data_IF_792064764365
#
_entry.id   IF_792064764365
#
_cell.length_a   1.000
_cell.length_b   1.000
_cell.length_c   1.000
_cell.angle_alpha   90.00
_cell.angle_beta   90.00
_cell.angle_gamma   90.00
#
_symmetry.space_group_name_H-M   'P 1'
#
loop_
_entity.id
_entity.type
_entity.pdbx_description
1 polymer ?
#
# COMPACT_ATOMS: atom_id res chain seq x y z
N UNK A 1 -29.35 4.54 23.00
CA UNK A 1 -28.25 4.56 21.56
C UNK A 1 -27.16 3.64 22.60
N UNK A 2 -26.74 2.95 21.46
CA UNK A 2 -25.70 2.65 20.94
C UNK A 2 -24.45 3.78 20.85
N UNK A 3 -23.68 4.18 21.76
CA UNK A 3 -22.85 4.64 21.96
C UNK A 3 -21.85 4.72 20.99
N UNK A 4 -21.69 5.32 19.25
CA UNK A 4 -20.81 5.38 18.23
C UNK A 4 -19.59 4.94 18.42
N UNK A 5 -18.36 4.24 18.25
CA UNK A 5 -17.12 4.18 18.73
C UNK A 5 -16.71 4.94 17.85
N UNK A 6 -15.29 4.95 18.42
CA UNK A 6 -14.39 6.36 17.24
C UNK A 6 -13.88 5.05 16.27
N UNK A 7 -13.55 5.77 15.10
CA UNK A 7 -12.65 4.92 13.85
C UNK A 7 -11.51 4.82 14.15
N UNK A 8 -10.51 5.48 15.35
CA UNK A 8 -9.58 5.23 16.13
C UNK A 8 -9.18 4.13 16.47
N UNK A 9 -10.35 3.86 17.52
CA UNK A 9 -10.21 3.08 18.33
C UNK A 9 -10.34 1.69 17.72
N UNK A 10 -11.31 1.37 16.54
CA UNK A 10 -11.66 0.31 15.85
C UNK A 10 -10.60 0.17 15.01
N UNK A 11 -10.01 1.07 14.33
CA UNK A 11 -8.38 1.10 13.86
C UNK A 11 -7.54 0.55 14.78
N UNK A 12 -7.18 0.87 15.88
CA UNK A 12 -6.05 0.40 16.92
C UNK A 12 -6.43 -0.57 16.85
N UNK A 13 -7.37 -1.16 17.35
CA UNK A 13 -7.95 -2.73 17.96
C UNK A 13 -7.51 -3.78 16.79
N UNK A 14 -8.46 -3.50 15.59
CA UNK A 14 -7.71 -4.03 13.81
C UNK A 14 -6.14 -4.41 13.89
N UNK A 15 -5.69 -3.08 14.00
CA UNK A 15 -4.14 -3.30 13.85
C UNK A 15 -2.98 -3.91 14.92
N UNK A 16 -3.80 -3.74 16.19
CA UNK A 16 -3.40 -4.60 16.99
C UNK A 16 -3.25 -6.01 17.34
N UNK A 17 -4.46 -5.97 17.43
CA UNK A 17 -4.72 -7.88 16.84
C UNK A 17 -3.95 -8.40 15.67
N UNK A 18 -3.88 -7.71 14.83
CA UNK A 18 -3.11 -8.35 13.41
C UNK A 18 -1.73 -7.92 13.70
N UNK A 19 -1.19 -7.21 14.33
CA UNK A 19 0.42 -7.50 14.96
C UNK A 19 0.62 -8.21 15.76
N UNK A 20 -0.42 -8.42 16.63
CA UNK A 20 -0.16 -10.28 18.07
C UNK A 20 -0.20 -11.13 17.19
N UNK A 21 -1.29 -11.34 16.05
CA UNK A 21 -0.67 -12.81 15.89
C UNK A 21 0.37 -13.10 14.36
N UNK A 22 0.94 -11.91 14.10
CA UNK A 22 2.24 -11.69 13.03
C UNK A 22 3.65 -11.86 14.05
N UNK A 23 3.78 -10.98 15.05
CA UNK A 23 5.23 -10.76 15.80
C UNK A 23 4.98 -11.61 17.02
N UNK A 24 6.15 -12.21 17.43
CA UNK A 24 5.99 -12.21 18.88
C UNK A 24 5.99 -11.23 20.52
N UNK A 25 5.80 -11.11 21.29
CA UNK A 25 5.49 -10.22 22.31
C UNK A 25 7.28 -9.44 22.26
N UNK A 26 8.03 -10.29 21.95
CA UNK A 26 9.42 -9.60 22.96
C UNK A 26 10.34 -10.65 21.37
N UNK A 27 11.37 -9.48 21.22
CA UNK A 27 12.83 -9.98 20.67
C UNK A 27 13.49 -10.79 20.50
N UNK A 28 13.61 -10.71 21.81
CA UNK A 28 14.89 -12.00 22.74
C UNK A 28 14.40 -11.92 24.25
N UNK A 29 15.06 -12.82 25.03
CA UNK A 29 14.42 -13.19 26.14
C UNK A 29 14.70 -11.72 27.39
N UNK A 30 16.11 -11.34 27.05
CA UNK A 30 16.36 -10.20 27.63
C UNK A 30 15.79 -8.86 27.31
N UNK A 31 15.12 -8.77 26.40
CA UNK A 31 14.80 -7.17 26.11
C UNK A 31 13.97 -7.00 26.83
N UNK A 32 13.98 -5.26 27.38
CA UNK A 32 13.55 -4.76 28.19
C UNK A 32 11.92 -4.72 28.30
N UNK A 33 10.87 -5.49 29.03
CA UNK A 33 9.88 -5.81 28.96
C UNK A 33 8.61 -4.77 29.14
N UNK A 34 8.94 -3.54 28.94
CA UNK A 34 8.11 -2.10 28.75
C UNK A 34 7.55 -2.37 27.96
N UNK A 35 7.60 -2.84 27.07
CA UNK A 35 6.46 -2.26 25.26
C UNK A 35 6.81 -3.99 24.75
N UNK A 36 5.55 -4.45 24.35
CA UNK A 36 5.48 -5.53 23.43
C UNK A 36 6.14 -5.02 22.43
N UNK A 37 6.22 -6.19 21.41
CA UNK A 37 6.49 -5.34 19.36
C UNK A 37 5.20 -5.24 19.11
N UNK A 38 3.67 -6.02 19.16
CA UNK A 38 2.80 -5.73 18.54
C UNK A 38 2.29 -4.23 19.29
N UNK A 39 2.33 -3.90 20.42
CA UNK A 39 2.31 -2.68 20.56
C UNK A 39 2.95 -1.57 19.69
N UNK A 40 4.24 -1.45 19.72
CA UNK A 40 5.22 -0.61 18.57
C UNK A 40 4.83 -0.69 18.06
N UNK A 41 4.39 -1.55 17.36
CA UNK A 41 3.96 -1.81 15.89
C UNK A 41 2.68 -1.53 15.42
N UNK A 42 1.71 -1.72 16.32
CA UNK A 42 0.63 -0.85 16.15
C UNK A 42 0.21 0.74 16.20
N UNK A 43 1.36 1.19 17.18
CA UNK A 43 1.69 2.76 17.36
C UNK A 43 1.87 3.49 15.98
N UNK A 44 2.84 2.47 15.36
CA UNK A 44 3.80 2.96 14.57
C UNK A 44 2.58 3.28 12.63
N UNK A 45 1.57 1.86 13.45
CA UNK A 45 0.83 1.90 11.81
C UNK A 45 -0.40 2.89 12.05
N UNK A 46 -0.64 3.26 13.33
CA UNK A 46 -1.62 4.28 13.93
C UNK A 46 -1.09 5.75 13.21
N UNK A 47 0.23 5.86 13.83
CA UNK A 47 1.07 7.25 13.12
C UNK A 47 0.81 7.29 12.06
N UNK A 48 1.05 6.88 11.10
CA UNK A 48 0.57 6.67 9.39
C UNK A 48 -1.29 6.84 9.38
N UNK A 49 -1.36 6.37 9.99
CA UNK A 49 -2.97 6.46 10.13
C UNK A 49 -3.80 8.12 10.21
N UNK A 50 -2.95 8.34 11.75
CA UNK A 50 -3.14 9.60 12.07
C UNK A 50 -2.46 11.02 11.25
N UNK A 51 -1.52 10.17 10.21
CA UNK A 51 -0.53 11.65 9.65
C UNK A 51 0.07 12.16 10.81
N UNK A 52 0.55 12.06 11.99
CA UNK A 52 1.29 12.69 12.77
C UNK A 52 2.75 12.16 12.47
N UNK A 53 3.59 13.26 12.88
CA UNK A 53 5.00 13.05 13.32
C UNK A 53 5.22 11.80 14.39
N UNK A 54 6.42 11.55 14.65
CA UNK A 54 7.34 10.57 15.74
C UNK A 54 6.77 11.13 17.02
N UNK A 55 6.90 12.48 17.68
CA UNK A 55 6.74 13.50 18.62
C UNK A 55 5.28 13.82 18.74
N UNK A 56 4.47 14.66 17.62
CA UNK A 56 3.16 14.49 17.98
C UNK A 56 2.58 13.46 17.83
N UNK A 57 2.49 12.02 17.55
CA UNK A 57 2.52 10.81 17.99
C UNK A 57 2.31 10.05 19.50
N UNK A 58 3.63 10.85 20.69
CA UNK A 58 3.52 10.76 21.74
C UNK A 58 2.54 11.80 22.25
N UNK A 59 2.50 12.90 21.77
CA UNK A 59 1.32 13.74 22.30
C UNK A 59 -0.11 13.35 22.13
N UNK A 60 -0.39 12.51 21.20
CA UNK A 60 -2.00 12.31 20.67
C UNK A 60 -1.73 10.82 21.43
N UNK A 61 -1.03 10.16 21.48
CA UNK A 61 -1.18 9.19 22.43
C UNK A 61 -1.49 9.72 24.04
N UNK A 62 -1.40 10.53 24.50
CA UNK A 62 -1.34 10.79 25.72
C UNK A 62 -2.80 11.59 26.11
N UNK A 63 -2.91 12.17 24.76
CA UNK A 63 -4.63 12.66 24.72
C UNK A 63 -5.88 11.38 24.24
N UNK A 64 -4.91 10.45 23.95
CA UNK A 64 -6.30 9.43 23.79
C UNK A 64 -6.47 8.29 24.73
N UNK A 65 -6.74 8.13 26.02
CA UNK A 65 -7.37 6.97 26.93
C UNK A 65 -7.78 5.84 26.19
N UNK A 66 -8.98 6.06 25.45
CA UNK A 66 -9.71 5.10 24.64
C UNK A 66 -8.73 4.47 23.41
N UNK A 67 -7.85 4.78 22.99
CA UNK A 67 -6.96 4.15 22.10
C UNK A 67 -5.58 3.48 23.18
N UNK A 68 -5.06 4.08 24.26
CA UNK A 68 -4.14 3.18 25.07
C UNK A 68 -4.79 1.98 25.51
N UNK A 69 -5.77 2.04 26.07
CA UNK A 69 -6.93 1.19 26.36
C UNK A 69 -6.71 -0.16 25.33
N UNK A 70 -7.23 0.49 24.02
CA UNK A 70 -6.97 -0.55 23.07
C UNK A 70 -5.71 -1.38 22.56
N UNK A 71 -4.71 -0.55 23.08
CA UNK A 71 -3.24 -1.04 22.89
C UNK A 71 -2.75 -1.64 23.68
N UNK A 72 -3.86 -1.94 25.12
CA UNK A 72 -3.03 -2.18 26.42
C UNK A 72 -1.52 -1.82 26.74
N UNK A 73 -1.43 -0.29 26.54
CA UNK A 73 -0.53 0.52 26.99
C UNK A 73 -0.46 0.73 28.61
N UNK A 74 0.52 0.60 29.20
CA UNK A 74 0.71 0.96 30.59
C UNK A 74 1.91 2.10 30.20
N UNK A 75 2.34 2.31 29.62
CA UNK A 75 2.93 3.56 29.50
C UNK A 75 2.85 4.17 28.04
N UNK A 76 3.42 5.84 27.93
CA UNK A 76 3.23 6.08 26.20
C UNK A 76 4.85 5.68 26.03
N UNK A 77 5.23 5.03 24.86
CA UNK A 77 6.32 4.89 24.03
C UNK A 77 6.64 6.61 23.21
N UNK A 78 7.47 6.60 23.74
CA UNK A 78 8.34 8.02 22.93
C UNK A 78 8.36 7.99 21.60
N UNK A 79 8.88 9.33 21.06
CA UNK A 79 9.24 9.58 19.80
C UNK A 79 10.14 8.23 19.13
N UNK A 80 11.41 8.61 20.35
CA UNK A 80 12.68 7.70 19.50
C UNK A 80 12.61 6.00 19.68
N UNK A 81 11.54 5.90 20.60
CA UNK A 81 10.98 4.10 20.72
C UNK A 81 10.27 3.89 19.12
N UNK A 82 9.62 4.83 19.19
CA UNK A 82 8.53 4.79 17.45
C UNK A 82 9.37 4.71 16.45
N UNK A 83 10.49 5.64 16.51
CA UNK A 83 11.44 5.81 15.14
C UNK A 83 12.14 4.40 15.50
N UNK A 84 12.62 3.97 16.74
CA UNK A 84 13.65 2.78 16.18
C UNK A 84 12.62 1.88 15.78
N UNK A 85 11.03 1.49 16.29
CA UNK A 85 10.23 0.72 15.84
C UNK A 85 10.23 0.61 14.51
N UNK A 86 10.02 1.60 13.87
CA UNK A 86 9.86 1.80 12.53
C UNK A 86 11.11 1.25 11.67
N UNK A 87 12.48 1.72 11.98
CA UNK A 87 13.73 1.11 11.54
C UNK A 87 13.77 -0.39 11.64
N UNK A 88 13.27 -0.92 12.43
CA UNK A 88 13.14 -2.44 12.26
C UNK A 88 12.82 -2.87 11.55
N UNK A 89 11.08 -1.93 10.80
CA UNK A 89 10.34 -2.92 10.12
C UNK A 89 11.03 -3.16 8.71
N UNK A 90 10.55 -4.71 8.33
CA UNK A 90 11.34 -5.12 7.10
C UNK A 90 10.24 -5.06 6.33
N UNK A 91 10.15 -5.27 4.97
CA UNK A 91 9.00 -4.64 3.82
C UNK A 91 8.77 -6.57 4.08
N UNK A 92 9.16 -7.51 4.17
CA UNK A 92 8.40 -9.05 4.30
C UNK A 92 7.49 -9.21 5.82
N UNK A 93 7.86 -8.24 7.02
CA UNK A 93 6.95 -7.84 8.02
C UNK A 93 5.51 -7.29 7.51
N UNK A 94 5.68 -6.37 6.61
CA UNK A 94 4.78 -5.35 6.20
C UNK A 94 3.59 -6.63 4.91
N UNK A 95 4.42 -7.16 4.47
CA UNK A 95 3.65 -8.33 3.80
C UNK A 95 3.11 -9.69 4.37
N UNK A 96 3.61 -9.91 5.08
CA UNK A 96 3.18 -10.67 6.14
C UNK A 96 2.24 -10.20 6.71
N UNK A 97 1.94 -9.25 7.40
CA UNK A 97 0.41 -8.42 8.08
C UNK A 97 -0.31 -7.97 7.07
N UNK A 98 -0.18 -7.43 5.75
CA UNK A 98 -1.04 -7.39 4.85
C UNK A 98 -1.79 -8.98 4.58
N UNK A 99 -1.07 -10.16 4.00
CA UNK A 99 -1.33 -11.32 4.18
C UNK A 99 -2.22 -11.68 4.87
N UNK A 100 -1.89 -11.87 6.60
CA UNK A 100 -2.07 -12.22 7.42
C UNK A 100 -3.68 -11.34 7.78
N UNK A 101 -4.04 -10.16 7.40
CA UNK A 101 -5.41 -9.70 7.00
C UNK A 101 -6.30 -10.12 6.03
N UNK A 102 -5.53 -10.60 4.82
CA UNK A 102 -6.28 -10.57 3.86
C UNK A 102 -7.09 -12.29 3.94
N UNK A 103 -5.86 -12.77 4.52
CA UNK A 103 -6.57 -14.83 4.92
C UNK A 103 -7.90 -14.26 5.86
N UNK A 104 -8.02 -13.49 6.65
CA UNK A 104 -8.95 -13.45 7.29
C UNK A 104 -10.42 -13.11 6.37
N UNK A 105 -9.87 -11.91 5.50
CA UNK A 105 -10.65 -11.17 4.77
C UNK A 105 -11.35 -12.22 3.79
N UNK A 106 -10.75 -13.40 3.37
CA UNK A 106 -10.66 -14.17 2.14
C UNK A 106 -11.03 -13.55 0.70
N UNK A 107 -10.64 -12.78 -0.15
CA UNK A 107 -11.30 -11.79 -1.27
C UNK A 107 -10.84 -13.02 -2.36
N UNK A 108 -11.97 -12.80 -3.02
CA UNK A 108 -12.07 -14.19 -4.12
C UNK A 108 -12.02 -13.09 -5.34
N UNK A 109 -11.27 -12.81 -6.43
CA UNK A 109 -11.40 -12.02 -7.11
C UNK A 109 -11.45 -12.30 -8.64
N UNK A 110 -11.90 -11.95 -9.78
CA UNK A 110 -12.75 -12.14 -10.68
C UNK A 110 -11.50 -11.14 -11.86
N UNK A 111 -11.17 -9.99 -10.88
CA UNK A 111 -10.41 -9.00 -12.02
C UNK A 111 -9.54 -8.31 -10.94
N UNK A 112 -8.83 -8.03 -11.36
CA UNK A 112 -7.20 -7.31 -10.78
C UNK A 112 -7.02 -6.48 -11.00
N UNK A 113 -6.98 -5.06 -10.54
CA UNK A 113 -6.31 -3.57 -11.13
C UNK A 113 -4.95 -3.67 -10.61
N UNK A 114 -3.98 -3.29 -11.76
CA UNK A 114 -2.85 -2.82 -11.29
C UNK A 114 -2.59 -1.77 -11.72
N UNK A 115 -2.11 -0.80 -10.35
CA UNK A 115 -1.63 0.47 -10.80
C UNK A 115 -0.32 1.20 -10.17
N UNK A 116 0.31 2.09 -10.63
CA UNK A 116 1.26 2.66 -9.86
C UNK A 116 0.63 4.29 -9.25
N UNK A 117 1.34 4.79 -8.20
CA UNK A 117 1.05 5.61 -7.83
C UNK A 117 2.27 6.80 -7.48
N UNK A 118 2.43 8.13 -7.54
CA UNK A 118 3.76 8.63 -6.99
C UNK A 118 3.55 9.60 -5.83
N UNK A 119 4.87 9.17 -4.84
CA UNK A 119 4.37 9.73 -3.39
C UNK A 119 6.13 10.78 -3.90
N UNK A 120 5.54 11.96 -3.61
CA UNK A 120 6.67 13.26 -3.56
C UNK A 120 7.26 13.09 -1.95
N UNK A 121 8.84 13.25 -1.95
CA UNK A 121 9.56 13.66 -1.21
C UNK A 121 9.29 14.45 -0.54
N UNK A 122 9.25 14.94 0.76
CA UNK A 122 8.56 16.34 1.60
C UNK A 122 9.57 17.33 1.58
N UNK A 123 10.64 17.34 0.83
CA UNK A 123 12.12 18.11 1.78
C UNK A 123 12.92 19.04 0.79
N UNK A 124 12.21 19.02 -0.16
CA UNK A 124 12.55 20.51 -0.90
C UNK A 124 11.82 21.32 -1.38
N UNK A 125 11.41 22.56 -1.12
CA UNK A 125 10.91 23.86 -2.10
C UNK A 125 11.20 23.70 -3.55
N UNK A 126 10.09 23.76 -4.17
CA UNK A 126 10.20 23.82 -5.85
C UNK A 126 11.73 24.86 -6.21
N UNK A 127 11.28 25.29 -5.04
CA UNK A 127 12.43 26.95 -5.17
C UNK A 127 13.57 26.72 -5.07
N UNK A 128 13.48 25.35 -4.02
CA UNK A 128 15.17 25.43 -3.42
C UNK A 128 15.91 24.35 -4.66
N UNK A 129 14.90 23.78 -5.01
CA UNK A 129 15.09 22.47 -6.16
C UNK A 129 15.78 23.19 -7.45
N UNK A 130 15.41 24.04 -7.81
CA UNK A 130 15.80 25.31 -8.84
C UNK A 130 16.55 26.31 -8.90
N UNK A 131 16.96 26.32 -7.31
CA UNK A 131 18.27 27.13 -7.15
C UNK A 131 19.63 26.21 -7.19
N UNK A 132 19.27 24.41 -6.96
CA UNK A 132 20.16 23.54 -6.50
C UNK A 132 20.37 22.85 -8.51
N UNK A 133 19.62 23.57 -9.61
CA UNK A 133 19.71 22.99 -10.68
C UNK A 133 19.13 21.55 -11.13
N UNK A 134 18.44 21.38 -10.18
CA UNK A 134 17.70 20.01 -10.60
C UNK A 134 16.47 20.48 -11.16
N UNK A 135 16.32 19.72 -12.36
CA UNK A 135 15.12 19.61 -12.86
C UNK A 135 14.03 18.74 -12.91
N UNK A 136 14.78 17.53 -12.07
CA UNK A 136 13.70 16.40 -11.26
C UNK A 136 14.01 16.15 -10.18
N UNK A 137 12.48 15.72 -9.38
CA UNK A 137 12.85 15.70 -7.92
C UNK A 137 12.23 13.75 -8.36
N UNK A 138 13.48 13.29 -7.15
CA UNK A 138 13.01 11.55 -7.32
C UNK A 138 11.84 11.47 -6.36
N UNK A 139 10.84 10.98 -7.50
CA UNK A 139 9.18 10.31 -6.14
C UNK A 139 9.64 8.66 -6.38
N UNK A 140 8.74 8.83 -5.30
CA UNK A 140 8.37 7.20 -4.98
C UNK A 140 7.17 6.81 -5.65
N UNK A 141 7.28 5.54 -6.25
CA UNK A 141 6.18 4.77 -6.90
C UNK A 141 5.38 3.76 -5.50
N UNK A 142 4.33 4.33 -5.30
CA UNK A 142 3.97 2.62 -4.79
C UNK A 142 2.79 2.30 -6.08
N UNK A 143 3.02 0.58 -6.40
CA UNK A 143 2.21 -0.04 -7.13
C UNK A 143 1.32 -0.91 -6.19
N UNK A 144 -0.06 -1.07 -7.35
CA UNK A 144 -1.04 -1.67 -5.98
C UNK A 144 -1.86 -2.56 -7.00
N UNK A 145 -1.86 -3.71 -6.27
CA UNK A 145 -2.91 -4.65 -7.03
C UNK A 145 -4.57 -4.56 -6.06
N UNK A 146 -5.85 -4.13 -6.75
CA UNK A 146 -6.76 -3.65 -6.61
C UNK A 146 -7.34 -5.24 -6.68
N UNK A 147 -8.17 -5.55 -6.00
CA UNK A 147 -8.94 -7.05 -6.17
C UNK A 147 -10.66 -5.79 -6.77
N UNK A 148 -11.33 -6.51 -8.02
CA UNK A 148 -12.18 -5.32 -8.36
C UNK A 148 -13.81 -5.48 -7.76
N UNK A 149 -14.07 -6.43 -7.25
CA UNK A 149 -15.28 -6.79 -6.13
C UNK A 149 -14.62 -6.36 -4.73
N UNK A 150 -13.64 -6.65 -4.00
CA UNK A 150 -13.32 -6.15 -2.35
C UNK A 150 -12.86 -4.92 -2.61
N UNK A 151 -12.33 -4.42 -3.51
CA UNK A 151 -11.79 -3.32 -3.59
C UNK A 151 -10.46 -2.94 -2.83
N UNK A 152 -9.70 -4.11 -2.31
CA UNK A 152 -8.71 -4.58 -1.16
C UNK A 152 -7.42 -4.06 -1.80
N UNK A 153 -6.22 -3.81 -1.28
CA UNK A 153 -5.35 -3.79 -2.08
C UNK A 153 -4.85 -5.31 -1.64
N UNK A 154 -4.63 -5.84 -2.73
CA UNK A 154 -4.44 -7.22 -2.38
C UNK A 154 -2.94 -7.88 -2.51
N UNK A 155 -1.65 -6.89 -3.28
CA UNK A 155 -0.38 -6.52 -2.95
C UNK A 155 -0.06 -5.09 -3.24
N UNK A 156 0.99 -4.97 -2.58
CA UNK A 156 1.74 -3.21 -2.62
C UNK A 156 3.64 -3.90 -2.99
N UNK A 157 3.87 -2.87 -3.52
CA UNK A 157 5.50 -2.48 -4.12
C UNK A 157 5.93 -1.32 -4.04
N UNK A 158 6.76 -1.05 -3.97
CA UNK A 158 7.55 0.47 -3.60
C UNK A 158 8.68 0.64 -4.72
N UNK A 159 8.85 1.59 -5.66
CA UNK A 159 9.57 1.37 -6.51
C UNK A 159 10.05 3.36 -6.44
N UNK A 160 11.32 3.58 -7.46
CA UNK A 160 11.81 4.70 -7.42
C UNK A 160 11.23 5.31 -9.12
N UNK A 161 10.46 6.74 -8.60
CA UNK A 161 10.23 7.22 -9.56
C UNK A 161 11.49 8.18 -10.71
N UNK A 162 11.43 8.56 -11.59
CA UNK A 162 10.74 8.25 -12.79
C UNK A 162 11.14 6.75 -13.27
N UNK A 163 10.34 6.11 -13.37
CA UNK A 163 10.47 4.52 -14.35
C UNK A 163 9.63 3.58 -14.83
N UNK A 164 9.90 2.69 -15.76
CA UNK A 164 8.29 2.37 -16.33
C UNK A 164 7.55 1.46 -15.56
N UNK A 165 6.78 1.60 -15.51
CA UNK A 165 5.46 0.52 -14.59
C UNK A 165 5.11 -1.03 -14.37
N UNK A 166 5.82 -1.55 -15.78
CA UNK A 166 6.36 -2.77 -16.29
C UNK A 166 7.02 -3.58 -15.41
N UNK A 167 8.10 -2.84 -14.75
CA UNK A 167 8.53 -3.60 -13.88
C UNK A 167 7.98 -4.11 -12.24
N UNK A 168 6.42 -3.26 -12.11
CA UNK A 168 5.38 -4.18 -11.46
C UNK A 168 4.32 -5.07 -11.66
N UNK A 169 4.33 -5.23 -12.99
CA UNK A 169 3.69 -6.42 -13.41
C UNK A 169 3.79 -8.11 -12.90
N UNK A 170 5.12 -8.51 -13.42
CA UNK A 170 5.24 -9.81 -12.92
C UNK A 170 5.35 -9.76 -10.93
N UNK A 171 5.96 -9.36 -10.30
CA UNK A 171 5.64 -8.93 -9.07
C UNK A 171 4.45 -8.64 -8.30
N UNK A 172 3.92 -7.86 -8.65
CA UNK A 172 2.54 -7.60 -8.20
C UNK A 172 1.94 -9.15 -8.58
N UNK A 173 1.70 -9.13 -9.50
CA UNK A 173 0.85 -10.39 -10.34
C UNK A 173 1.12 -11.92 -9.01
N UNK A 174 2.32 -12.09 -8.62
CA UNK A 174 2.58 -13.23 -7.69
C UNK A 174 2.03 -13.11 -6.58
N UNK A 175 2.47 -11.93 -5.82
CA UNK A 175 2.13 -11.70 -4.97
C UNK A 175 0.42 -11.70 -4.71
N UNK A 176 -0.49 -10.90 -5.83
CA UNK A 176 -1.84 -11.27 -5.45
C UNK A 176 -2.79 -12.42 -5.91
N UNK A 177 -1.70 -13.26 -6.96
CA UNK A 177 -2.24 -14.56 -7.87
C UNK A 177 -3.47 -15.78 -6.68
N UNK A 178 -3.10 -15.59 -5.46
CA UNK A 178 -3.60 -16.34 -3.96
C UNK A 178 -5.65 -16.08 -3.68
N UNK A 179 -5.36 -14.89 -4.40
CA UNK A 179 -6.83 -14.31 -4.00
C UNK A 179 -7.69 -13.70 -5.24
N UNK A 180 -7.10 -14.04 -6.40
CA UNK A 180 -7.60 -14.50 -7.92
C UNK A 180 -8.64 -15.40 -7.82
N UNK A 181 -10.22 -15.35 -8.33
CA UNK A 181 -10.40 -17.20 -8.66
C UNK A 181 -9.44 -17.68 -9.36
N UNK A 182 -9.97 -19.22 -8.69
CA UNK A 182 -8.73 -19.90 -9.51
C UNK A 182 -9.06 -20.19 -10.81
N UNK A 183 -7.76 -19.95 -11.29
CA UNK A 183 -8.17 -20.21 -12.76
C UNK A 183 -8.86 -19.67 -13.81
N UNK A 184 -9.18 -18.69 -13.47
CA UNK A 184 -10.47 -17.38 -14.06
C UNK A 184 -10.13 -15.92 -13.74
N UNK A 185 -9.05 -15.91 -12.86
CA UNK A 185 -8.98 -14.00 -12.87
C UNK A 185 -7.89 -13.83 -13.66
N UNK A 186 -8.26 -12.10 -14.26
CA UNK A 186 -7.29 -11.53 -15.28
C UNK A 186 -7.11 -10.41 -14.60
N UNK A 187 -5.82 -9.55 -15.02
CA UNK A 187 -5.14 -8.47 -14.61
C UNK A 187 -5.94 -7.45 -15.76
N UNK A 188 -6.40 -6.50 -15.02
CA UNK A 188 -6.18 -5.23 -16.05
C UNK A 188 -5.52 -3.62 -15.50
N UNK A 189 -4.92 -3.06 -16.09
CA UNK A 189 -3.91 -1.89 -16.13
C UNK A 189 -3.80 -1.25 -17.37
N UNK A 190 -3.56 -0.31 -17.33
CA UNK A 190 -3.41 0.87 -17.98
C UNK A 190 -2.54 0.40 -19.41
N UNK A 191 -1.60 0.94 -20.22
CA UNK A 191 -0.77 0.46 -21.28
C UNK A 191 0.81 1.04 -20.72
N UNK A 192 1.21 1.45 -19.75
CA UNK A 192 2.15 1.87 -18.89
C UNK A 192 2.81 0.21 -18.73
N UNK A 193 1.77 -0.77 -18.34
CA UNK A 193 2.22 -2.19 -18.11
C UNK A 193 2.27 -2.94 -19.18
N UNK A 194 2.39 -2.34 -20.36
CA UNK A 194 2.77 -3.19 -21.68
C UNK A 194 3.72 -4.15 -21.43
N UNK A 195 4.20 -5.01 -21.80
CA UNK A 195 5.12 -6.30 -21.10
C UNK A 195 5.28 -7.35 -22.14
N UNK A 196 6.50 -8.06 -22.08
CA UNK A 196 6.50 -9.13 -23.01
C UNK A 196 5.29 -10.20 -22.39
N UNK A 197 5.58 -10.35 -21.05
CA UNK A 197 4.83 -11.03 -19.59
C UNK A 197 3.50 -11.15 -19.85
N UNK A 198 2.84 -10.47 -20.71
CA UNK A 198 1.71 -10.18 -20.29
C UNK A 198 0.94 -11.77 -20.92
N UNK A 199 -0.20 -11.83 -20.26
CA UNK A 199 -0.93 -13.16 -20.45
C UNK A 199 -2.39 -13.21 -21.33
N UNK A 200 -2.24 -13.94 -22.18
CA UNK A 200 -3.45 -14.31 -23.11
C UNK A 200 -4.77 -13.99 -21.96
N UNK A 201 -5.38 -13.13 -22.52
CA UNK A 201 -7.08 -12.22 -21.52
C UNK A 201 -6.59 -11.75 -20.52
N UNK A 202 -5.25 -11.04 -20.16
CA UNK A 202 -5.05 -10.06 -19.79
C UNK A 202 -5.85 -8.59 -20.63
N UNK A 203 -6.43 -7.52 -19.55
CA UNK A 203 -6.92 -6.12 -20.59
C UNK A 203 -5.87 -5.14 -19.80
N UNK A 204 -4.94 -5.19 -20.51
CA UNK A 204 -3.14 -4.50 -20.68
C UNK A 204 -3.53 -3.60 -22.32
N UNK A 205 -3.78 -2.47 -22.36
CA UNK A 205 -3.70 -2.32 -23.34
C UNK A 205 -2.23 -2.20 -24.38
N UNK A 206 -1.88 -2.89 -25.54
CA UNK A 206 -0.63 -2.29 -26.30
C UNK A 206 -0.32 -0.82 -26.39
N UNK A 207 0.87 -0.38 -26.10
CA UNK A 207 1.80 0.57 -26.69
C UNK A 207 1.53 0.66 -28.21
N UNK A 208 0.91 1.96 -28.57
CA UNK A 208 0.93 2.00 -30.21
C UNK A 208 2.77 3.25 -29.75
N UNK A 209 3.19 2.66 -31.16
CA UNK A 209 5.10 3.45 -31.57
C UNK A 209 4.56 3.85 -32.76
N UNK A 210 3.40 4.73 -32.81
CA UNK A 210 3.10 5.36 -34.58
C UNK A 210 3.49 3.69 -35.39
N UNK A 211 2.42 3.50 -36.14
CA UNK A 211 2.69 2.35 -37.13
C UNK A 211 1.75 1.56 -37.16
N UNK A 212 1.26 0.44 -38.10
CA UNK A 212 0.70 -0.81 -38.16
C UNK A 212 1.18 -1.56 -36.98
N UNK A 213 0.70 -2.46 -35.87
CA UNK A 213 0.49 -3.14 -34.93
C UNK A 213 0.76 -4.60 -35.67
N UNK A 214 2.46 -5.24 -35.92
CA UNK A 214 2.12 -6.48 -36.78
C UNK A 214 2.51 -7.67 -35.92
N UNK A 215 2.50 -7.69 -34.66
CA UNK A 215 2.22 -8.64 -33.83
C UNK A 215 1.02 -9.48 -33.45
N UNK A 216 0.69 -10.73 -33.99
CA UNK A 216 -0.36 -10.90 -33.82
C UNK A 216 -1.12 -11.48 -32.05
N UNK A 217 -0.53 -11.23 -31.20
CA UNK A 217 -0.46 -11.53 -30.10
C UNK A 217 -0.86 -9.94 -29.50
N UNK A 218 -0.54 -9.20 -29.61
CA UNK A 218 -0.50 -7.55 -29.62
C UNK A 218 -2.01 -7.43 -30.19
N UNK A 219 -2.55 -7.74 -31.63
CA UNK A 219 -3.81 -7.48 -32.24
C UNK A 219 -4.53 -8.19 -31.35
N UNK A 220 -4.70 -9.30 -31.43
CA UNK A 220 -5.88 -9.97 -30.28
C UNK A 220 -5.82 -9.54 -28.94
N UNK A 221 -4.97 -8.81 -28.07
CA UNK A 221 -5.15 -8.46 -26.96
C UNK A 221 -5.68 -7.07 -27.21
N UNK A 222 -5.68 -6.60 -28.09
CA UNK A 222 -6.60 -4.97 -28.59
C UNK A 222 -7.87 -5.14 -28.58
N UNK A 223 -7.79 -6.73 -29.48
CA UNK A 223 -9.45 -6.69 -29.91
C UNK A 223 -9.89 -6.95 -28.18
N UNK A 224 -9.41 -7.50 -27.63
CA UNK A 224 -9.91 -8.11 -26.07
C UNK A 224 -10.50 -7.15 -25.37
N UNK A 225 -9.32 -5.93 -25.35
CA UNK A 225 -9.39 -4.94 -24.28
C UNK A 225 -10.67 -3.81 -25.11
N UNK A 226 -10.59 -3.48 -26.51
CA UNK A 226 -11.74 -2.88 -27.36
C UNK A 226 -13.50 -4.24 -26.70
N UNK A 227 -12.96 -4.82 -27.04
CA UNK A 227 -14.08 -5.87 -26.48
C UNK A 227 -14.91 -5.61 -25.17
N UNK A 228 -14.09 -5.43 -24.25
CA UNK A 228 -13.87 -5.33 -22.64
C UNK A 228 -14.08 -3.92 -22.34
N UNK A 229 -13.94 -3.02 -23.50
CA UNK A 229 -14.48 -1.53 -23.34
C UNK A 229 -15.89 -1.26 -23.73
N UNK A 230 -16.27 -1.93 -24.98
CA UNK A 230 -17.76 -1.42 -25.34
C UNK A 230 -18.77 -2.45 -24.16
N UNK A 231 -18.32 -3.49 -23.62
CA UNK A 231 -19.50 -4.07 -22.49
C UNK A 231 -18.87 -3.71 -20.95
N UNK A 232 -18.19 -2.41 -20.84
CA UNK A 232 -17.48 -1.50 -19.94
C UNK A 232 -16.98 -2.51 -18.58
N UNK A 233 -16.38 -3.65 -19.04
CA UNK A 233 -15.83 -4.48 -17.95
C UNK A 233 -14.22 -3.47 -17.64
N UNK A 234 -13.59 -3.19 -18.90
CA UNK A 234 -12.45 -2.63 -18.95
C UNK A 234 -12.79 -1.50 -17.81
N UNK A 235 -13.52 -0.65 -17.42
CA UNK A 235 -13.97 0.55 -17.17
C UNK A 235 -13.83 0.59 -15.54
N UNK A 236 -13.90 -0.33 -14.92
CA UNK A 236 -13.91 -1.05 -13.59
C UNK A 236 -12.43 -0.69 -13.25
N UNK A 237 -11.59 0.03 -14.18
CA UNK A 237 -10.21 0.01 -13.81
C UNK A 237 -10.12 1.57 -12.55
N UNK A 238 -10.92 2.52 -13.09
CA UNK A 238 -11.56 3.25 -12.18
C UNK A 238 -11.28 2.70 -11.22
N UNK A 239 -11.41 1.79 -10.36
CA UNK A 239 -11.65 1.77 -8.77
C UNK A 239 -9.85 1.48 -8.31
N UNK A 240 -9.12 1.31 -8.68
CA UNK A 240 -7.80 1.63 -8.56
C UNK A 240 -7.68 3.29 -8.41
N UNK A 241 -8.15 3.74 -9.38
CA UNK A 241 -7.89 5.28 -9.23
C UNK A 241 -8.46 5.71 -7.55
N UNK A 242 -9.63 5.42 -7.34
CA UNK A 242 -10.41 5.53 -6.28
C UNK A 242 -9.55 5.59 -4.78
N UNK A 243 -8.78 4.33 -5.08
CA UNK A 243 -8.18 3.90 -3.99
C UNK A 243 -6.92 4.23 -3.93
N UNK A 244 -6.27 5.00 -4.64
CA UNK A 244 -5.29 5.86 -4.37
C UNK A 244 -5.34 6.76 -4.03
N UNK A 245 -6.69 7.64 -4.60
CA UNK A 245 -6.89 8.76 -4.06
C UNK A 245 -7.03 8.98 -2.70
N UNK A 246 -8.29 7.55 -2.28
CA UNK A 246 -8.40 7.64 -0.80
C UNK A 246 -6.72 7.27 -0.18
N UNK A 247 -6.00 6.99 -0.30
CA UNK A 247 -4.60 6.31 0.07
C UNK A 247 -4.04 7.69 0.07
N UNK A 248 -4.13 9.08 -0.78
CA UNK A 248 -3.30 9.99 -0.84
C UNK A 248 -3.93 10.96 -0.16
N UNK A 249 -5.34 11.19 0.14
CA UNK A 249 -5.76 12.12 0.67
C UNK A 249 -6.09 11.84 1.77
N UNK A 250 -6.50 10.71 2.58
CA UNK A 250 -6.40 10.12 4.16
C UNK A 250 -5.02 9.98 4.61
N UNK A 251 -3.84 9.36 4.05
CA UNK A 251 -2.62 8.86 4.30
C UNK A 251 -1.80 9.76 3.71
N UNK A 252 -1.99 10.65 3.37
CA UNK A 252 -0.54 11.68 2.61
C UNK A 252 -0.45 11.28 1.50
N UNK A 253 -0.47 12.45 0.30
CA UNK A 253 0.43 11.69 -1.03
C UNK A 253 2.27 11.74 -0.96
N UNK A 254 2.60 12.49 0.65
CA UNK A 254 4.32 12.61 0.77
C UNK A 254 4.54 11.54 1.36
N UNK A 255 5.99 11.46 1.08
CA UNK A 255 6.85 10.29 1.77
C UNK A 255 8.04 11.22 3.10
N UNK A 256 7.31 10.91 4.35
CA UNK A 256 8.09 11.58 5.13
C UNK A 256 9.54 11.17 5.94
N UNK A 257 9.95 10.11 5.26
CA UNK A 257 11.10 9.45 5.86
C UNK A 257 12.25 10.09 5.13
N UNK A 258 13.31 10.41 6.03
CA UNK A 258 14.56 10.95 5.09
C UNK A 258 15.75 9.79 4.71
N UNK A 259 15.50 8.65 5.75
CA UNK A 259 15.94 7.64 5.41
C UNK A 259 15.71 6.55 4.01
N UNK A 260 16.48 6.50 3.25
CA UNK A 260 15.93 5.59 1.79
C UNK A 260 15.16 4.43 1.89
N UNK A 261 15.74 3.45 2.89
CA UNK A 261 15.12 1.94 3.00
C UNK A 261 13.89 2.60 3.57
N UNK A 262 13.34 3.60 4.72
CA UNK A 262 12.48 3.60 5.23
C UNK A 262 11.39 4.32 3.99
N UNK A 263 11.84 5.14 3.32
CA UNK A 263 10.97 5.52 1.99
C UNK A 263 10.34 4.90 1.34
N UNK A 264 10.77 3.48 0.97
CA UNK A 264 10.35 2.55 0.25
C UNK A 264 9.27 1.69 0.96
N UNK A 265 9.39 1.79 2.16
CA UNK A 265 8.26 0.80 3.08
C UNK A 265 7.04 1.93 3.16
N UNK A 266 7.17 3.13 3.56
CA UNK A 266 5.51 4.28 3.24
C UNK A 266 4.97 4.10 2.29
N UNK A 267 5.07 3.91 1.27
CA UNK A 267 3.85 3.05 -0.10
C UNK A 267 3.11 1.99 0.67
N UNK A 268 3.88 0.60 1.28
CA UNK A 268 3.53 -0.40 1.43
C UNK A 268 2.73 -0.11 2.71
N UNK A 269 3.01 0.73 3.81
CA UNK A 269 2.61 0.79 5.01
C UNK A 269 0.58 1.41 4.76
N UNK A 270 1.03 2.28 3.86
CA UNK A 270 -0.19 3.46 3.35
C UNK A 270 -1.52 2.32 2.80
N UNK A 271 -0.45 1.34 2.19
CA UNK A 271 -1.40 0.37 1.32
C UNK A 271 -2.00 -0.20 2.56
N UNK A 272 -1.46 -1.22 3.73
CA UNK A 272 -1.57 -2.13 4.81
C UNK A 272 -2.68 -0.93 5.52
N UNK A 273 -2.17 0.08 5.85
CA UNK A 273 -3.41 0.77 6.62
C UNK A 273 -4.82 0.77 6.14
N UNK A 274 -4.72 1.36 4.57
CA UNK A 274 -5.77 1.36 3.64
C UNK A 274 -6.77 0.01 3.71
N UNK A 275 -6.41 -0.92 3.88
CA UNK A 275 -7.21 -2.60 3.89
C UNK A 275 -7.27 -2.75 5.35
N UNK A 276 -6.79 -1.78 6.86
CA UNK A 276 -7.18 -2.06 8.20
C UNK A 276 -8.85 -0.88 8.15
N UNK A 277 -8.58 -0.08 7.39
CA UNK A 277 -9.61 1.41 6.92
C UNK A 277 -10.79 0.97 6.60
N UNK A 278 -11.28 0.16 5.47
CA UNK A 278 -12.30 -0.30 4.94
C UNK A 278 -12.76 -1.48 5.67
#
# INVERSE_FOLDING_TARGET
>A
MQKRESKYVIVARIAYRLCQRVVAPYSHLKSPHRFTQPQLLACVLLMFYVRKSYRDMEEWLLASDAVIKELELKEIPDHSTLNRTFKRFRIKLLEKLQRTLLDELQPNELGIVFDTTGFSPTQASVHYLARCGRKYDHFYKGGYAVGIESQLILASMSGQGPGADTGFLEPLRRKARRYGLRGKWMVLADSGFDAITIRLGDLIPPIRRGGVMKLPERIERMELVSAAKLDGYFGQRWKVETVNSVIKRKFGDEIRSRNLFRRYREPIVKGLIYNIHV
#
